data_IF_443056139061
#
_entry.id   IF_443056139061
#
_cell.length_a   1.000
_cell.length_b   1.000
_cell.length_c   1.000
_cell.angle_alpha   90.00
_cell.angle_beta   90.00
_cell.angle_gamma   90.00
#
_symmetry.space_group_name_H-M   'P 1'
#
loop_
_entity.id
_entity.type
_entity.pdbx_description
1 polymer ?
#
# COMPACT_ATOMS: atom_id res chain seq x y z
N UNK A 1 -9.65 -15.04 19.47
CA UNK A 1 -9.34 -14.08 20.41
C UNK A 1 -9.47 -12.59 19.62
N UNK A 2 -10.27 -11.84 20.17
CA UNK A 2 -10.87 -10.50 19.68
C UNK A 2 -9.51 -9.62 19.48
N UNK A 3 -9.21 -9.27 18.15
CA UNK A 3 -8.38 -7.99 17.55
C UNK A 3 -9.21 -6.85 17.45
N UNK A 4 -8.35 -5.84 16.99
CA UNK A 4 -8.99 -4.41 16.79
C UNK A 4 -8.73 -4.29 15.40
N UNK A 5 -9.36 -4.02 14.41
CA UNK A 5 -9.08 -3.75 12.80
C UNK A 5 -8.14 -2.46 12.59
N UNK A 6 -6.88 -2.31 12.19
CA UNK A 6 -6.36 -1.14 11.62
C UNK A 6 -7.20 -0.32 10.75
N UNK A 7 -7.24 -0.48 9.97
CA UNK A 7 -8.53 0.12 8.84
C UNK A 7 -9.57 0.99 9.60
N UNK A 8 -10.52 -0.10 10.03
CA UNK A 8 -11.90 0.51 11.02
C UNK A 8 -12.10 1.12 12.14
N UNK A 9 -11.08 0.19 13.09
CA UNK A 9 -10.98 0.32 14.97
C UNK A 9 -12.50 -0.92 15.38
N UNK A 10 -13.01 -0.90 14.40
CA UNK A 10 -13.69 -2.61 15.09
C UNK A 10 -12.77 -3.66 15.26
N UNK A 11 -13.23 -4.05 16.61
CA UNK A 11 -13.05 -5.16 17.34
C UNK A 11 -13.54 -6.60 16.02
N UNK A 12 -12.80 -7.53 16.21
CA UNK A 12 -13.30 -8.68 15.51
C UNK A 12 -12.44 -10.03 16.06
N UNK A 13 -13.41 -11.30 15.58
CA UNK A 13 -12.42 -12.67 16.02
C UNK A 13 -11.53 -12.92 15.11
N UNK A 14 -10.25 -13.38 15.80
CA UNK A 14 -9.17 -13.80 14.91
C UNK A 14 -9.50 -14.77 14.62
N UNK A 15 -10.73 -15.91 15.05
CA UNK A 15 -10.99 -17.32 14.47
C UNK A 15 -11.62 -17.01 13.16
N UNK A 16 -11.98 -15.96 12.49
CA UNK A 16 -12.72 -15.47 11.45
C UNK A 16 -12.15 -15.63 10.55
N UNK A 17 -10.61 -15.32 10.71
CA UNK A 17 -9.73 -15.26 9.50
C UNK A 17 -9.73 -16.57 8.65
N UNK A 18 -10.33 -16.53 7.52
CA UNK A 18 -10.06 -17.75 6.52
C UNK A 18 -9.05 -17.22 5.44
N UNK A 19 -8.57 -16.09 5.21
CA UNK A 19 -7.32 -15.96 4.31
C UNK A 19 -6.15 -15.62 4.76
N UNK A 20 -5.41 -16.13 4.51
CA UNK A 20 -3.66 -16.30 5.75
C UNK A 20 -2.63 -15.50 4.84
N UNK A 21 -3.32 -14.64 4.19
CA UNK A 21 -2.66 -13.12 3.68
C UNK A 21 -2.95 -12.38 4.22
N UNK A 22 -4.39 -12.51 4.89
CA UNK A 22 -4.67 -10.97 5.55
C UNK A 22 -3.87 -11.16 7.14
N UNK A 23 -3.67 -12.37 7.66
CA UNK A 23 -2.80 -12.48 8.95
C UNK A 23 -1.57 -11.60 8.92
N UNK A 24 -1.35 -10.88 7.90
CA UNK A 24 -0.10 -10.17 8.04
C UNK A 24 -0.32 -8.66 8.18
N UNK A 25 -1.96 -8.42 8.52
CA UNK A 25 -2.37 -7.31 9.11
C UNK A 25 -3.22 -7.88 9.76
N UNK A 26 -3.38 -7.10 11.07
CA UNK A 26 -4.60 -6.81 11.89
C UNK A 26 -6.04 -6.33 11.58
N UNK A 27 -6.69 -6.69 10.29
CA UNK A 27 -7.54 -6.18 9.36
C UNK A 27 -8.70 -7.45 9.93
N UNK A 28 -9.70 -6.84 9.88
CA UNK A 28 -11.18 -7.82 10.16
C UNK A 28 -11.67 -8.43 8.46
N UNK A 29 -12.34 -9.30 8.36
CA UNK A 29 -12.83 -9.75 6.93
C UNK A 29 -13.46 -8.99 5.91
N UNK A 30 -14.13 -7.85 6.17
CA UNK A 30 -14.86 -7.11 5.50
C UNK A 30 -13.78 -6.21 4.92
N UNK A 31 -12.52 -5.27 5.70
CA UNK A 31 -11.78 -4.71 5.41
C UNK A 31 -10.77 -5.23 4.32
N UNK A 32 -10.41 -6.28 4.87
CA UNK A 32 -9.90 -6.69 3.80
C UNK A 32 -10.36 -7.71 2.59
N UNK A 33 -12.02 -7.79 2.70
CA UNK A 33 -12.20 -8.17 1.40
C UNK A 33 -12.58 -7.09 0.43
N UNK A 34 -13.02 -5.57 1.13
CA UNK A 34 -12.47 -4.17 0.38
C UNK A 34 -11.08 -3.98 -0.21
N UNK A 35 -10.29 -4.55 0.40
CA UNK A 35 -8.88 -4.59 0.29
C UNK A 35 -8.92 -5.16 -1.45
N UNK A 36 -9.56 -6.39 -1.42
CA UNK A 36 -9.19 -7.77 -2.30
C UNK A 36 -10.49 -6.92 -3.34
N UNK A 37 -11.06 -6.10 -3.74
CA UNK A 37 -12.05 -5.82 -4.45
C UNK A 37 -11.57 -4.36 -4.86
N UNK A 38 -10.92 -3.77 -4.14
CA UNK A 38 -9.91 -2.41 -4.69
C UNK A 38 -8.66 -2.85 -5.36
N UNK A 39 -8.01 -4.19 -4.86
CA UNK A 39 -6.68 -4.26 -5.65
C UNK A 39 -6.82 -4.85 -7.22
N UNK A 40 -7.74 -5.32 -7.52
CA UNK A 40 -8.53 -6.11 -8.87
C UNK A 40 -8.68 -4.24 -9.87
N UNK A 41 -9.06 -3.38 -8.90
CA UNK A 41 -9.02 -1.91 -9.67
C UNK A 41 -7.90 -0.88 -10.06
N UNK A 42 -6.99 -1.25 -8.77
CA UNK A 42 -5.29 -0.97 -8.99
C UNK A 42 -4.88 -1.57 -10.39
N UNK A 43 -4.50 -2.81 -10.39
CA UNK A 43 -4.49 -3.60 -10.85
C UNK A 43 -4.39 -3.15 -12.27
N UNK A 44 -6.29 -3.01 -12.63
CA UNK A 44 -6.75 -2.85 -14.33
C UNK A 44 -6.60 -1.25 -14.30
N UNK A 45 -6.32 -0.51 -13.54
CA UNK A 45 -6.48 0.89 -13.59
C UNK A 45 -4.78 1.60 -14.13
N UNK A 46 -3.80 0.79 -13.85
CA UNK A 46 -2.70 0.79 -13.81
C UNK A 46 -1.77 0.01 -14.34
N UNK A 47 -2.53 -0.87 -15.35
CA UNK A 47 -2.07 -2.24 -15.99
C UNK A 47 -0.69 -2.96 -15.11
N UNK A 48 -1.30 -3.39 -13.98
CA UNK A 48 -0.52 -4.22 -13.54
C UNK A 48 -0.12 -5.56 -13.91
N UNK A 49 1.38 -5.72 -14.57
CA UNK A 49 1.18 -7.35 -14.53
C UNK A 49 1.69 -7.96 -13.09
N UNK A 50 0.96 -9.01 -12.62
CA UNK A 50 1.30 -9.54 -11.47
C UNK A 50 3.04 -10.51 -12.14
N UNK A 51 3.19 -10.99 -12.85
CA UNK A 51 4.43 -11.64 -13.19
C UNK A 51 5.72 -10.56 -12.87
N UNK A 52 5.59 -9.26 -13.05
CA UNK A 52 6.97 -8.21 -12.83
C UNK A 52 7.05 -8.19 -11.25
N UNK A 53 8.13 -8.43 -10.79
CA UNK A 53 8.53 -7.65 -9.28
C UNK A 53 8.19 -6.51 -9.21
N UNK A 54 8.25 -5.51 -9.95
CA UNK A 54 8.24 -4.12 -9.90
C UNK A 54 6.37 -4.11 -9.40
N UNK A 55 5.71 -4.63 -10.61
CA UNK A 55 4.61 -4.47 -10.47
C UNK A 55 4.01 -4.69 -9.22
N UNK A 56 4.04 -6.04 -9.04
CA UNK A 56 3.76 -6.57 -7.56
C UNK A 56 4.35 -5.72 -6.13
N UNK A 57 5.33 -4.71 -6.27
CA UNK A 57 5.57 -3.81 -5.36
C UNK A 57 4.87 -2.63 -5.89
N UNK A 58 4.70 -2.08 -6.79
CA UNK A 58 3.75 -1.59 -6.76
C UNK A 58 2.24 -1.74 -6.16
N UNK A 59 1.59 -2.61 -6.27
CA UNK A 59 0.26 -3.16 -5.34
C UNK A 59 0.73 -3.01 -4.43
N UNK A 60 1.57 -3.99 -3.65
CA UNK A 60 2.18 -3.44 -1.98
C UNK A 60 1.74 -2.41 -1.82
N UNK A 61 2.44 -0.99 -2.23
CA UNK A 61 2.38 0.39 -1.90
C UNK A 61 0.87 0.42 -1.57
N UNK A 62 0.24 0.36 -2.85
CA UNK A 62 -1.28 0.73 -2.59
C UNK A 62 -2.23 -0.48 -1.19
N UNK A 63 -1.52 -1.90 -0.76
CA UNK A 63 -2.13 -2.45 0.27
C UNK A 63 -1.84 -1.35 1.59
N UNK A 64 -0.30 -1.37 1.72
CA UNK A 64 -0.23 -0.51 2.93
C UNK A 64 -1.06 0.54 2.63
N UNK A 65 -1.06 1.67 1.86
CA UNK A 65 -1.74 2.88 1.54
C UNK A 65 -3.45 2.34 2.44
N UNK A 66 -3.90 1.53 1.75
CA UNK A 66 -5.21 0.99 2.04
C UNK A 66 -5.19 0.75 3.55
N UNK A 67 -4.64 0.39 4.28
CA UNK A 67 -4.08 -0.05 5.47
C UNK A 67 -3.77 0.84 6.58
N UNK A 68 -3.34 1.90 6.08
CA UNK A 68 -2.81 3.08 6.59
C UNK A 68 -1.77 3.31 6.67
N UNK A 69 -0.52 2.16 6.86
CA UNK A 69 0.63 1.58 7.59
C UNK A 69 1.85 2.64 6.15
N UNK A 70 1.27 3.45 5.43
CA UNK A 70 2.26 4.30 4.49
C UNK A 70 0.95 4.82 4.33
N UNK A 71 2.07 6.54 4.67
CA UNK A 71 1.16 7.61 4.14
C UNK A 71 1.16 8.10 2.59
N UNK A 72 0.33 8.64 1.74
CA UNK A 72 0.37 8.81 0.40
C UNK A 72 1.25 10.10 0.58
N UNK A 73 2.51 9.41 -0.21
CA UNK A 73 3.57 10.80 -0.08
C UNK A 73 3.18 12.01 -1.13
N UNK A 74 2.75 13.06 -0.07
CA UNK A 74 2.25 14.08 -0.82
C UNK A 74 3.68 14.86 -1.73
N UNK A 75 3.32 14.47 -2.99
CA UNK A 75 4.40 14.90 -3.89
C UNK A 75 4.81 16.58 -3.55
N UNK A 76 6.06 16.15 -2.71
CA UNK A 76 7.05 16.92 -2.55
C UNK A 76 7.12 17.58 -4.37
N UNK A 77 6.51 18.49 -4.70
CA UNK A 77 6.87 19.63 -5.84
C UNK A 77 7.51 20.49 -5.54
N UNK A 78 9.03 19.57 -5.47
CA UNK A 78 10.54 20.55 -5.43
C UNK A 78 10.96 20.01 -6.45
N UNK A 79 10.62 20.67 -8.28
CA UNK A 79 11.73 20.41 -8.88
C UNK A 79 12.67 21.64 -8.63
N UNK A 80 14.08 21.60 -9.09
CA UNK A 80 15.26 22.79 -9.15
C UNK A 80 15.72 22.52 -7.60
N UNK A 81 16.88 21.51 -8.35
CA UNK A 81 18.06 21.57 -7.37
C UNK A 81 18.93 20.83 -8.47
N UNK A 82 19.15 20.98 -9.25
CA UNK A 82 19.93 20.75 -10.73
C UNK A 82 20.61 22.29 -10.82
N UNK A 83 21.86 22.41 -10.52
CA UNK A 83 22.52 23.21 -10.96
C UNK A 83 24.20 22.63 -10.18
N UNK A 84 24.53 21.15 -10.20
CA UNK A 84 26.34 21.82 -10.58
C UNK A 84 26.83 21.97 -11.69
N UNK A 85 28.02 23.15 -11.29
CA UNK A 85 28.32 23.94 -12.02
C UNK A 85 29.42 23.91 -11.41
N UNK A 86 30.43 23.15 -11.38
CA UNK A 86 31.89 22.96 -11.21
C UNK A 86 32.68 24.07 -12.44
N UNK A 87 32.94 25.18 -12.13
CA UNK A 87 34.16 25.95 -13.42
C UNK A 87 34.86 26.52 -12.02
N UNK A 88 35.55 25.73 -11.89
CA UNK A 88 37.50 25.97 -12.06
C UNK A 88 38.23 27.54 -11.92
N UNK A 89 38.41 27.80 -11.25
CA UNK A 89 40.05 28.57 -11.58
C UNK A 89 40.15 30.50 -12.11
N UNK A 90 40.65 30.97 -10.62
CA UNK A 90 41.26 31.99 -11.12
C UNK A 90 41.80 32.47 -9.55
#
# INVERSE_FOLDING_TARGET
>A
MSKTCIKCGKDFDDSSITDQMSQKYPSCPTCWSEWNTYSVMVINELRLDMSLPEHRKALRKHERMFFGLEKPEELQKNPDAKEQDNSSQL
#
